data_IF_739027388234
#
_entry.id   IF_739027388234
#
_cell.length_a   1.000
_cell.length_b   1.000
_cell.length_c   1.000
_cell.angle_alpha   90.00
_cell.angle_beta   90.00
_cell.angle_gamma   90.00
#
_symmetry.space_group_name_H-M   'P 1'
#
loop_
_entity.id
_entity.type
_entity.pdbx_description
1 polymer ?
#
# COMPACT_ATOMS: atom_id res chain seq x y z
N UNK A 1 12.28 5.47 3.91
CA UNK A 1 11.51 3.74 4.08
C UNK A 1 13.07 2.82 4.22
N UNK A 2 13.00 2.10 5.50
CA UNK A 2 14.25 1.03 5.42
C UNK A 2 13.91 -0.03 4.76
N UNK A 3 13.51 -0.24 3.33
CA UNK A 3 13.22 -1.65 2.47
C UNK A 3 11.83 -1.17 1.54
N UNK A 4 11.77 0.03 1.33
CA UNK A 4 10.42 0.10 0.70
C UNK A 4 9.42 -0.14 0.92
N UNK A 5 8.73 -0.69 2.00
CA UNK A 5 7.48 -1.50 2.06
C UNK A 5 6.26 -0.60 2.59
N UNK A 6 6.88 1.05 3.23
CA UNK A 6 5.93 2.07 3.83
C UNK A 6 5.77 2.56 2.51
N UNK A 7 6.48 3.02 1.44
CA UNK A 7 6.38 3.63 0.43
C UNK A 7 5.81 2.88 -0.94
N UNK A 8 5.97 1.66 -0.84
CA UNK A 8 4.99 0.29 -1.72
C UNK A 8 3.54 0.54 -1.06
N UNK A 9 3.20 0.59 -0.05
CA UNK A 9 1.76 0.36 0.84
C UNK A 9 0.90 1.73 0.61
N UNK A 10 1.95 2.78 0.57
CA UNK A 10 1.06 4.24 -0.11
C UNK A 10 0.68 3.89 -1.81
N UNK A 11 1.45 3.98 -2.85
CA UNK A 11 0.99 3.57 -3.76
C UNK A 11 0.29 2.37 -4.16
N UNK A 12 0.46 1.45 -3.20
CA UNK A 12 -0.97 -0.13 -3.71
C UNK A 12 -1.83 0.66 -3.46
N UNK A 13 -2.07 1.23 -2.08
CA UNK A 13 -3.41 2.08 -1.35
C UNK A 13 -3.49 2.50 -1.77
N UNK A 14 -3.33 3.57 -2.92
CA UNK A 14 -3.88 4.78 -4.16
C UNK A 14 -4.44 4.17 -4.75
N UNK A 15 -3.58 3.03 -5.31
CA UNK A 15 -4.05 2.48 -6.94
C UNK A 15 -5.70 1.85 -6.44
N UNK A 16 -5.23 1.13 -5.66
CA UNK A 16 -6.75 0.15 -5.41
C UNK A 16 -7.62 0.61 -4.95
N UNK A 17 -7.95 1.57 -4.04
CA UNK A 17 -8.89 3.27 -3.45
C UNK A 17 -9.15 3.51 -4.99
N UNK A 18 -8.45 3.87 -5.94
CA UNK A 18 -8.73 4.25 -7.20
C UNK A 18 -9.40 2.94 -8.07
N UNK A 19 -9.42 1.86 -8.16
CA UNK A 19 -9.71 0.95 -8.79
C UNK A 19 -10.68 0.47 -7.89
N UNK A 20 -11.32 0.86 -6.97
CA UNK A 20 -12.49 0.53 -6.15
C UNK A 20 -11.94 -1.03 -5.38
N UNK A 21 -10.85 -1.57 -5.96
CA UNK A 21 -11.25 -2.80 -4.85
C UNK A 21 -9.71 -3.58 -4.91
N UNK A 22 -9.11 -4.05 -3.39
CA UNK A 22 -7.78 -4.71 -3.60
C UNK A 22 -7.82 -5.95 -4.28
N UNK A 23 -7.03 -6.46 -4.76
CA UNK A 23 -7.00 -8.30 -5.26
C UNK A 23 -6.52 -8.79 -4.37
N UNK A 24 -7.37 -10.13 -4.78
CA UNK A 24 -7.19 -11.06 -3.64
C UNK A 24 -5.53 -11.82 -3.43
N UNK A 25 -5.69 -12.05 -1.96
CA UNK A 25 -3.78 -12.43 -1.58
C UNK A 25 -3.72 -13.81 -2.44
N UNK A 26 -4.31 -14.58 -2.78
CA UNK A 26 -4.76 -15.45 -4.42
C UNK A 26 -4.21 -15.15 -5.60
N UNK A 27 -3.60 -13.61 -5.69
CA UNK A 27 -3.51 -13.46 -6.76
C UNK A 27 -1.58 -13.62 -7.32
N UNK A 28 -1.16 -13.74 -6.24
CA UNK A 28 0.42 -13.72 -5.99
C UNK A 28 0.80 -14.78 -5.05
N UNK A 29 1.84 -15.47 -5.82
CA UNK A 29 2.54 -16.69 -4.83
C UNK A 29 3.78 -15.79 -3.98
N UNK A 30 3.75 -14.94 -3.77
CA UNK A 30 5.23 -14.35 -2.87
C UNK A 30 4.21 -14.25 -1.30
N UNK A 31 4.54 -14.76 -0.38
CA UNK A 31 3.97 -14.85 0.95
C UNK A 31 4.25 -13.59 1.86
N UNK A 32 5.06 -12.72 1.38
CA UNK A 32 5.12 -11.04 1.80
C UNK A 32 4.10 -10.32 0.89
N UNK A 33 3.82 -10.23 -0.40
CA UNK A 33 2.97 -9.68 -0.74
C UNK A 33 1.51 -9.95 -0.47
N UNK A 34 1.39 -11.44 0.13
CA UNK A 34 0.05 -11.85 0.53
C UNK A 34 -0.58 -11.00 1.46
N UNK A 35 0.25 -11.07 2.71
CA UNK A 35 0.66 -10.14 3.89
C UNK A 35 -0.36 -8.53 3.34
N UNK A 36 0.68 -7.88 2.34
CA UNK A 36 0.80 -6.57 1.95
C UNK A 36 -1.60 -6.49 1.39
N UNK A 37 -1.51 -7.62 0.64
CA UNK A 37 -2.83 -7.30 -0.24
C UNK A 37 -3.98 -7.64 0.77
N UNK A 38 -3.74 -8.46 2.03
CA UNK A 38 -4.80 -8.51 3.07
C UNK A 38 -4.51 -7.44 4.03
N UNK A 39 -3.76 -6.75 4.34
CA UNK A 39 -3.73 -5.46 5.03
C UNK A 39 -4.09 -4.27 4.48
N UNK A 40 -4.33 -4.21 3.26
CA UNK A 40 -4.58 -3.24 1.97
C UNK A 40 -6.14 -3.76 2.11
N UNK A 41 -6.59 -4.40 1.69
CA UNK A 41 -7.88 -5.18 1.97
C UNK A 41 -8.74 -4.56 2.94
N UNK A 42 -8.60 -5.26 4.31
CA UNK A 42 -9.02 -4.63 5.92
C UNK A 42 -9.12 -3.63 6.20
N UNK A 43 -7.75 -2.49 5.69
CA UNK A 43 -7.65 -1.37 5.61
C UNK A 43 -8.51 -0.49 5.10
N UNK A 44 -8.76 -0.42 3.58
CA UNK A 44 -10.26 -0.44 2.75
C UNK A 44 -11.60 -0.77 3.24
N UNK A 45 -11.90 -1.72 3.77
CA UNK A 45 -12.83 -1.72 4.55
C UNK A 45 -13.35 -1.27 6.03
N UNK A 46 -12.02 -0.91 6.53
CA UNK A 46 -12.35 -0.09 7.78
C UNK A 46 -11.93 1.74 7.76
N UNK A 47 -11.25 1.88 6.46
CA UNK A 47 -11.06 3.28 6.59
C UNK A 47 -11.19 3.58 5.11
N UNK A 48 -12.20 3.66 4.31
CA UNK A 48 -12.45 4.09 2.90
C UNK A 48 -11.92 5.33 2.30
N UNK A 49 -10.77 5.24 1.65
CA UNK A 49 -10.29 6.83 0.95
C UNK A 49 -9.13 6.58 1.84
N UNK A 50 -8.37 5.98 2.92
CA UNK A 50 -7.59 6.28 3.83
C UNK A 50 -6.23 7.20 3.00
N UNK A 51 -5.77 6.17 1.93
CA UNK A 51 -4.23 6.37 1.20
C UNK A 51 -4.73 7.70 0.46
N UNK A 52 -6.15 8.20 -0.22
CA UNK A 52 -6.04 8.64 -0.98
C UNK A 52 -6.37 10.20 -0.50
N UNK A 53 -6.53 10.34 0.63
CA UNK A 53 -6.64 11.44 2.00
C UNK A 53 -4.88 11.74 2.79
N UNK A 54 -4.48 10.87 2.64
CA UNK A 54 -3.01 10.45 3.41
C UNK A 54 -2.38 10.84 2.20
N UNK A 55 -2.05 10.54 0.98
CA UNK A 55 -0.68 10.32 0.30
C UNK A 55 -0.56 11.71 -0.55
N UNK A 56 -1.54 13.14 -0.55
CA UNK A 56 -1.50 14.65 -0.73
C UNK A 56 -0.55 14.65 0.08
N UNK A 57 -0.61 14.59 1.40
CA UNK A 57 -0.36 15.37 2.99
C UNK A 57 1.24 14.86 2.64
N UNK A 58 1.61 13.92 2.04
CA UNK A 58 3.02 13.33 2.05
C UNK A 58 4.01 14.41 1.65
N UNK A 59 4.91 15.26 2.22
CA UNK A 59 5.49 16.44 1.72
C UNK A 59 6.89 15.67 0.99
N UNK A 60 6.96 14.58 1.49
CA UNK A 60 8.65 13.92 1.27
C UNK A 60 8.88 12.48 2.09
N UNK A 61 9.42 11.48 1.25
CA UNK A 61 9.86 10.66 2.04
C UNK A 61 11.58 10.72 1.91
N UNK A 62 12.09 10.58 3.07
CA UNK A 62 13.66 10.36 3.03
C UNK A 62 13.76 8.68 3.21
N UNK A 63 14.67 8.50 2.24
CA UNK A 63 15.28 6.83 1.74
C UNK A 63 16.44 6.89 2.03
N UNK A 64 17.02 5.91 3.04
CA UNK A 64 18.12 6.11 3.74
C UNK A 64 19.11 4.64 2.49
N UNK A 65 18.22 3.28 2.01
CA UNK A 65 18.90 2.36 1.45
C UNK A 65 19.13 2.22 -0.02
N UNK A 66 19.83 1.68 -0.41
CA UNK A 66 20.70 1.92 -1.45
C UNK A 66 19.30 1.03 -3.32
N UNK A 67 18.35 0.07 -2.11
CA UNK A 67 17.48 -0.39 -3.01
C UNK A 67 15.74 0.10 -2.76
N UNK A 68 15.26 1.38 -2.14
CA UNK A 68 14.05 2.17 -2.35
C UNK A 68 13.81 3.03 -3.14
#
# INVERSE_FOLDING_TARGET
DDGGDATMMVHKGVQFEAAGSVPDSSTTDNAEFKVVLEALSALQHELPGHWTKTAPNIKGVTEETTTG
#
